data_IF_777086160844
#
_entry.id   IF_777086160844
#
_cell.length_a   1.000
_cell.length_b   1.000
_cell.length_c   1.000
_cell.angle_alpha   90.00
_cell.angle_beta   90.00
_cell.angle_gamma   90.00
#
_symmetry.space_group_name_H-M   'P 1'
#
loop_
_entity.id
_entity.type
_entity.pdbx_description
1 polymer ?
#
# COMPACT_ATOMS: atom_id res chain seq x y z
N UNK A 1 -2.37 18.47 -2.60
CA UNK A 1 -2.51 17.57 -1.92
C UNK A 1 -2.48 17.80 -0.70
N UNK A 2 -3.29 16.79 0.24
CA UNK A 2 -2.90 16.72 1.36
C UNK A 2 -1.76 16.40 2.04
N UNK A 3 -0.74 17.29 3.41
CA UNK A 3 0.58 16.75 3.32
C UNK A 3 0.35 15.80 4.56
N UNK A 4 1.23 14.61 4.33
CA UNK A 4 1.61 13.83 5.49
C UNK A 4 1.86 14.15 6.61
N UNK A 5 1.34 13.50 7.60
CA UNK A 5 1.52 13.86 9.02
C UNK A 5 2.74 14.23 9.43
N UNK A 6 3.13 14.96 10.31
CA UNK A 6 4.91 15.39 10.87
C UNK A 6 5.17 13.67 11.58
N UNK A 7 4.45 13.00 12.58
CA UNK A 7 4.10 12.56 13.25
C UNK A 7 4.57 10.72 12.33
N UNK A 8 4.83 10.75 11.27
CA UNK A 8 5.16 9.59 10.27
C UNK A 8 6.62 9.75 10.12
N UNK A 9 7.26 10.78 10.33
CA UNK A 9 8.70 10.86 10.16
C UNK A 9 9.88 9.83 10.90
N UNK A 10 9.10 8.54 11.21
CA UNK A 10 9.58 7.64 12.06
C UNK A 10 8.98 6.86 11.62
N UNK A 11 10.20 5.41 11.89
CA UNK A 11 10.56 3.88 11.29
C UNK A 11 9.00 3.51 11.44
N UNK A 12 8.67 2.35 10.53
CA UNK A 12 7.56 1.79 10.44
C UNK A 12 7.07 1.00 9.75
N UNK A 13 5.74 0.48 9.45
CA UNK A 13 5.30 -0.34 8.17
C UNK A 13 3.97 0.12 7.70
N UNK A 14 3.96 0.56 6.36
CA UNK A 14 2.75 0.95 5.76
C UNK A 14 1.94 -0.06 4.52
N UNK A 15 0.96 0.30 4.35
CA UNK A 15 0.23 0.26 3.25
C UNK A 15 0.00 1.25 2.29
N UNK A 16 0.35 1.26 0.77
CA UNK A 16 -0.28 1.91 -0.13
C UNK A 16 -1.74 1.36 -0.43
N UNK A 17 -3.24 1.92 -0.34
CA UNK A 17 -4.17 1.35 -0.92
C UNK A 17 -4.72 1.94 -2.40
N UNK A 18 -4.16 1.12 -3.60
CA UNK A 18 -4.04 1.79 -4.79
C UNK A 18 -5.82 0.83 -5.19
N UNK A 19 -6.45 1.76 -6.63
CA UNK A 19 -7.20 1.34 -7.65
C UNK A 19 -6.52 1.04 -8.92
N UNK A 20 -6.04 0.04 -9.47
CA UNK A 20 -6.15 0.16 -10.83
C UNK A 20 -7.31 0.27 -12.25
N UNK A 21 -7.81 1.46 -13.07
CA UNK A 21 -9.12 1.23 -12.90
C UNK A 21 -9.32 0.41 -14.61
N UNK A 22 -8.29 0.12 -15.40
CA UNK A 22 -8.34 -0.70 -16.28
C UNK A 22 -6.74 -1.59 -16.21
N UNK A 23 -7.14 -2.95 -16.67
CA UNK A 23 -5.88 -3.96 -16.29
C UNK A 23 -4.95 -3.47 -17.99
N UNK A 24 -3.49 -3.59 -17.24
CA UNK A 24 -2.53 -3.24 -17.90
C UNK A 24 -1.66 -4.38 -17.89
N UNK A 25 -0.58 -5.01 -19.03
CA UNK A 25 0.24 -5.70 -18.79
C UNK A 25 1.63 -4.77 -18.36
N UNK A 26 2.50 -5.31 -17.86
CA UNK A 26 3.72 -4.10 -17.19
C UNK A 26 4.98 -4.76 -16.83
N UNK A 27 6.15 -4.23 -17.22
CA UNK A 27 7.44 -4.51 -16.80
C UNK A 27 7.76 -4.01 -15.81
N UNK A 28 7.81 -4.99 -14.51
CA UNK A 28 8.35 -4.53 -13.50
C UNK A 28 9.32 -5.07 -12.71
N UNK A 29 10.08 -3.97 -13.40
CA UNK A 29 11.54 -4.08 -13.14
C UNK A 29 12.43 -5.34 -13.55
N UNK A 30 13.24 -6.29 -12.10
CA UNK A 30 13.62 -7.26 -12.52
C UNK A 30 12.77 -8.51 -12.35
N UNK A 31 11.51 -8.68 -12.20
CA UNK A 31 10.84 -9.30 -12.25
C UNK A 31 10.14 -10.02 -13.47
N UNK A 32 9.87 -8.60 -14.72
CA UNK A 32 9.66 -8.83 -16.04
C UNK A 32 8.65 -8.44 -16.16
N UNK A 33 7.31 -9.13 -17.08
CA UNK A 33 6.09 -8.98 -17.56
C UNK A 33 5.02 -9.85 -16.91
N UNK A 34 3.99 -9.15 -16.29
CA UNK A 34 2.87 -9.33 -16.22
C UNK A 34 1.74 -8.13 -16.13
N UNK A 35 0.78 -9.50 -16.30
CA UNK A 35 -1.08 -8.82 -16.60
C UNK A 35 -1.22 -8.41 -15.15
N UNK A 36 -1.33 -7.28 -15.31
CA UNK A 36 -2.06 -6.94 -13.73
C UNK A 36 -3.77 -6.43 -14.02
N UNK A 37 -4.39 -7.12 -13.66
CA UNK A 37 -6.19 -6.99 -14.20
C UNK A 37 -6.91 -5.83 -13.55
N UNK A 38 -7.98 -4.94 -13.98
CA UNK A 38 -8.50 -3.84 -12.71
C UNK A 38 -8.88 -4.82 -11.43
N UNK A 39 -8.70 -3.73 -10.89
CA UNK A 39 -9.04 -3.61 -9.33
C UNK A 39 -8.24 -3.28 -8.32
N UNK A 40 -8.17 -3.43 -7.29
CA UNK A 40 -7.85 -3.10 -5.64
C UNK A 40 -6.63 -3.67 -5.12
N UNK A 41 -6.19 -2.63 -4.91
CA UNK A 41 -4.42 -3.31 -4.75
C UNK A 41 -3.92 -2.65 -3.39
N UNK A 42 -3.23 -3.60 -2.33
CA UNK A 42 -2.43 -3.35 -1.16
C UNK A 42 -1.16 -3.73 -1.61
N UNK A 43 -0.24 -2.33 -1.45
CA UNK A 43 0.98 -2.52 -1.46
C UNK A 43 1.62 -2.69 0.02
N UNK A 44 2.15 -3.30 0.59
CA UNK A 44 2.74 -3.81 1.95
C UNK A 44 4.01 -2.77 1.56
N UNK A 45 5.01 -2.09 2.52
CA UNK A 45 5.97 -1.89 2.73
C UNK A 45 6.28 -1.08 4.15
N UNK A 46 8.43 -0.66 4.49
CA UNK A 46 8.39 -0.47 5.66
C UNK A 46 9.45 0.72 5.20
N UNK A 47 9.64 1.37 5.88
CA UNK A 47 10.44 3.27 6.19
C UNK A 47 11.22 2.76 7.49
N UNK A 48 12.49 2.10 7.57
CA UNK A 48 13.30 2.03 8.55
C UNK A 48 14.53 3.03 8.34
N UNK A 49 14.48 4.01 7.34
CA UNK A 49 15.83 4.70 7.27
C UNK A 49 15.20 6.56 7.61
N UNK A 50 16.11 7.39 7.41
CA UNK A 50 15.97 9.01 7.10
C UNK A 50 14.54 9.37 7.05
N UNK A 51 13.86 10.12 8.06
CA UNK A 51 12.51 10.55 7.70
C UNK A 51 11.12 9.80 7.81
N UNK A 52 11.72 8.05 8.27
CA UNK A 52 10.64 7.10 8.19
C UNK A 52 9.25 6.72 7.04
N UNK A 53 8.04 6.34 7.32
CA UNK A 53 7.42 6.18 6.69
C UNK A 53 6.76 7.50 6.26
N UNK A 54 7.28 8.60 6.34
CA UNK A 54 6.55 9.91 5.91
C UNK A 54 7.14 10.02 4.62
N UNK A 55 8.65 10.15 4.66
CA UNK A 55 9.45 10.67 4.00
C UNK A 55 9.16 9.18 2.28
N UNK A 56 9.29 7.94 2.56
CA UNK A 56 8.82 7.28 1.81
C UNK A 56 7.56 6.87 1.29
N UNK A 57 6.75 7.43 1.91
CA UNK A 57 5.13 7.59 1.33
C UNK A 57 5.49 8.91 0.46
N UNK A 58 5.86 9.99 0.78
CA UNK A 58 5.81 11.06 -0.12
C UNK A 58 6.60 10.59 -1.37
N UNK A 59 7.82 9.69 -1.05
CA UNK A 59 9.00 9.72 -2.46
C UNK A 59 8.42 8.58 -3.77
N UNK A 60 6.80 7.80 -2.70
CA UNK A 60 6.02 7.10 -3.67
C UNK A 60 4.85 8.19 -4.15
N UNK A 61 4.65 8.75 -3.58
CA UNK A 61 3.97 9.47 -4.04
C UNK A 61 4.68 11.07 -5.20
N UNK A 62 5.15 11.57 -5.17
CA UNK A 62 6.38 12.16 -6.43
C UNK A 62 5.56 11.80 -7.71
N UNK A 63 5.28 12.52 -8.62
CA UNK A 63 4.51 12.24 -10.11
C UNK A 63 6.47 11.79 -10.90
N UNK A 64 7.34 12.52 -10.62
CA UNK A 64 8.83 12.55 -11.33
C UNK A 64 9.66 11.96 -10.41
N UNK A 65 10.06 11.21 -10.27
CA UNK A 65 11.08 10.23 -9.80
C UNK A 65 11.90 9.08 -10.39
N UNK A 66 13.14 8.77 -10.20
CA UNK A 66 13.66 7.67 -10.49
C UNK A 66 12.67 6.67 -9.70
N UNK A 67 12.53 5.51 -10.77
CA UNK A 67 11.85 4.11 -10.06
C UNK A 67 12.67 3.51 -9.69
N UNK A 68 12.65 3.31 -8.61
CA UNK A 68 13.58 2.35 -7.60
C UNK A 68 12.67 1.05 -7.06
N UNK A 69 11.92 1.01 -6.82
CA UNK A 69 10.61 0.01 -6.20
C UNK A 69 9.50 -0.23 -6.90
N UNK A 70 8.86 -2.00 -6.82
CA UNK A 70 8.74 -2.31 -7.71
C UNK A 70 7.21 -1.82 -7.69
N UNK A 71 6.59 -0.77 -6.96
CA UNK A 71 5.29 -0.19 -6.55
C UNK A 71 5.44 1.35 -7.58
N UNK A 72 6.44 1.65 -7.50
CA UNK A 72 6.74 2.44 -8.57
C UNK A 72 6.72 2.40 -9.94
N UNK A 73 6.43 1.39 -10.76
CA UNK A 73 6.17 0.53 -11.91
C UNK A 73 4.81 0.55 -12.07
N UNK A 74 4.04 0.49 -10.64
CA UNK A 74 2.69 0.15 -10.43
C UNK A 74 1.88 1.65 -10.75
N UNK A 75 2.33 2.67 -9.59
CA UNK A 75 1.51 3.81 -9.01
C UNK A 75 1.47 4.93 -10.44
N UNK A 76 1.90 5.37 -11.76
CA UNK A 76 1.34 5.76 -12.33
C UNK A 76 0.29 5.57 -13.02
N UNK A 77 0.02 3.90 -13.20
CA UNK A 77 -1.39 3.55 -14.04
C UNK A 77 -2.66 3.41 -12.87
N UNK A 78 -2.18 3.61 -11.35
CA UNK A 78 -3.05 3.16 -10.48
C UNK A 78 -3.57 4.77 -10.03
N UNK A 79 -4.76 4.78 -8.96
CA UNK A 79 -4.85 6.03 -8.09
C UNK A 79 -4.85 5.49 -7.04
N UNK A 80 -4.15 5.96 -6.15
CA UNK A 80 -3.84 5.92 -4.82
C UNK A 80 -5.32 6.35 -4.01
N UNK A 81 -5.68 5.61 -2.91
CA UNK A 81 -7.53 5.39 -2.70
C UNK A 81 -6.81 5.91 -0.90
N UNK A 82 -5.95 5.62 -0.31
CA UNK A 82 -5.18 6.25 1.26
C UNK A 82 -3.96 5.00 1.47
N UNK A 83 -3.36 5.66 2.78
CA UNK A 83 -2.37 5.23 3.05
C UNK A 83 -2.13 4.61 4.54
N UNK A 84 -2.52 3.44 4.64
CA UNK A 84 -2.17 3.21 6.51
C UNK A 84 -0.92 3.18 6.77
N UNK A 85 -0.50 3.67 8.07
CA UNK A 85 0.32 3.63 8.78
C UNK A 85 1.00 3.01 10.28
N UNK A 86 1.61 1.86 10.11
CA UNK A 86 2.06 1.40 12.09
C UNK A 86 3.38 1.59 12.15
N UNK A 87 2.99 1.74 13.89
CA UNK A 87 4.59 2.11 14.07
C UNK A 87 5.28 0.91 15.60
N UNK A 88 4.64 -0.17 15.46
CA UNK A 88 5.43 -1.16 15.95
C UNK A 88 5.89 -1.38 15.24
N UNK A 89 7.45 -1.46 16.06
CA UNK A 89 8.93 -2.11 15.59
C UNK A 89 8.44 -3.90 15.15
N UNK A 90 7.74 -4.71 16.23
CA UNK A 90 7.28 -5.98 15.79
C UNK A 90 6.66 -6.46 14.57
N UNK A 91 5.95 -5.07 14.34
CA UNK A 91 5.04 -5.24 12.86
C UNK A 91 5.44 -5.46 11.16
N UNK A 92 6.00 -6.93 10.64
CA UNK A 92 6.94 -6.51 9.72
C UNK A 92 6.01 -6.25 8.74
N UNK A 93 6.95 -6.27 6.92
CA UNK A 93 6.08 -6.45 5.69
C UNK A 93 5.23 -7.37 6.05
N UNK A 94 6.61 -8.77 5.84
CA UNK A 94 5.67 -10.04 5.35
C UNK A 94 4.48 -10.38 6.02
N UNK A 95 4.45 -10.16 8.01
CA UNK A 95 3.41 -10.04 8.73
C UNK A 95 2.44 -9.75 7.92
N UNK A 96 1.84 -7.92 8.18
CA UNK A 96 0.96 -7.27 7.26
C UNK A 96 0.60 -7.98 5.78
N UNK A 97 1.32 -8.36 4.81
CA UNK A 97 1.18 -8.95 3.51
C UNK A 97 0.34 -10.54 3.90
N UNK A 98 0.75 -11.34 5.05
CA UNK A 98 -0.04 -12.24 5.56
C UNK A 98 -1.66 -11.96 6.07
N UNK A 99 -1.19 -11.08 6.91
CA UNK A 99 -3.02 -10.76 7.62
C UNK A 99 -3.64 -10.58 6.18
N UNK A 100 -3.46 -9.73 5.57
CA UNK A 100 -4.19 -9.32 4.29
C UNK A 100 -4.81 -10.32 3.56
N UNK A 101 -3.73 -11.65 3.05
CA UNK A 101 -4.25 -12.36 2.74
C UNK A 101 -5.08 -13.73 3.22
N UNK A 102 -4.82 -13.72 5.00
CA UNK A 102 -5.92 -14.51 5.69
C UNK A 102 -7.04 -13.73 6.00
N UNK A 103 -7.24 -12.61 6.10
CA UNK A 103 -8.23 -11.58 6.67
C UNK A 103 -9.21 -11.23 5.56
N UNK A 104 -8.65 -10.65 4.28
CA UNK A 104 -9.10 -10.27 3.37
C UNK A 104 -9.66 -10.95 2.12
N UNK A 105 -9.56 -12.38 2.03
CA UNK A 105 -9.44 -13.02 0.93
C UNK A 105 -8.80 -12.55 -0.23
N UNK A 106 -7.39 -11.89 0.06
CA UNK A 106 -6.34 -11.14 -1.11
C UNK A 106 -5.92 -12.43 -1.80
N UNK A 107 -5.29 -11.79 -2.80
CA UNK A 107 -4.58 -12.76 -4.06
C UNK A 107 -2.77 -12.38 -4.02
N UNK A 108 -2.13 -12.80 -3.85
CA UNK A 108 -1.03 -12.40 -4.74
C UNK A 108 -0.81 -12.79 -6.22
N UNK A 109 -0.50 -11.81 -6.87
CA UNK A 109 -0.91 -12.42 -8.43
C UNK A 109 0.81 -11.67 -9.19
N UNK A 110 1.17 -11.31 -8.67
CA UNK A 110 3.05 -10.77 -8.87
C UNK A 110 3.68 -11.60 -7.88
N UNK A 111 4.21 -12.82 -7.74
CA UNK A 111 5.22 -13.44 -6.80
C UNK A 111 6.22 -13.04 -6.72
N UNK A 112 6.95 -12.44 -5.73
CA UNK A 112 8.28 -11.70 -5.22
C UNK A 112 8.26 -10.55 -5.10
N UNK A 113 6.89 -9.77 -5.81
CA UNK A 113 7.07 -8.03 -5.51
C UNK A 113 7.03 -7.57 -4.01
N UNK A 114 8.34 -6.54 -4.26
CA UNK A 114 8.19 -6.01 -2.78
C UNK A 114 9.11 -7.05 -1.72
N UNK A 115 9.38 -7.91 -2.08
CA UNK A 115 10.11 -8.94 -1.47
C UNK A 115 11.65 -9.03 -1.45
N UNK A 116 12.54 -8.33 -2.11
CA UNK A 116 13.57 -8.27 -2.60
C UNK A 116 15.08 -8.59 -1.51
N UNK A 117 14.17 -8.27 -0.43
CA UNK A 117 14.88 -8.63 0.95
C UNK A 117 14.08 -10.08 1.73
N UNK A 118 13.48 -10.63 1.47
CA UNK A 118 13.17 -11.75 2.30
C UNK A 118 12.21 -12.77 1.27
N UNK A 119 12.42 -14.30 1.63
CA UNK A 119 11.45 -15.29 0.90
C UNK A 119 10.09 -15.32 0.91
N UNK A 120 9.35 -14.24 1.26
CA UNK A 120 7.87 -14.52 0.93
C UNK A 120 7.47 -14.95 -0.45
N UNK A 121 6.23 -14.64 -0.59
CA UNK A 121 5.79 -14.82 -1.76
C UNK A 121 5.43 -13.39 -2.32
N UNK A 122 5.28 -12.12 -1.72
CA UNK A 122 5.25 -11.05 -2.35
C UNK A 122 4.02 -9.89 -1.01
N UNK A 123 4.51 -8.67 -1.17
CA UNK A 123 3.86 -7.96 -0.39
C UNK A 123 2.98 -6.75 -1.65
N UNK A 124 2.72 -7.35 -2.65
CA UNK A 124 1.55 -6.76 -3.48
C UNK A 124 0.41 -7.80 -3.68
N UNK A 125 -1.11 -7.19 -3.01
CA UNK A 125 -2.18 -8.14 -2.88
C UNK A 125 -2.85 -7.34 -3.80
N UNK A 126 -4.23 -8.15 -4.60
CA UNK A 126 -5.13 -7.78 -5.18
C UNK A 126 -6.32 -8.83 -4.98
N UNK A 127 -7.71 -7.43 -5.33
CA UNK A 127 -8.70 -8.08 -4.72
C UNK A 127 -9.57 -7.14 -6.19
N UNK A 128 -10.48 -8.35 -6.70
CA UNK A 128 -11.70 -8.02 -8.09
C UNK A 128 -12.11 -7.01 -7.54
N UNK A 129 -12.89 -7.08 -6.47
CA UNK A 129 -13.67 -6.15 -5.82
C UNK A 129 -13.49 -5.26 -4.39
N UNK A 130 -13.93 -4.04 -4.41
CA UNK A 130 -13.14 -3.74 -2.95
C UNK A 130 -13.27 -4.08 -1.63
N UNK A 131 -12.52 -4.52 -1.00
CA UNK A 131 -12.06 -5.50 0.46
C UNK A 131 -13.06 -4.47 1.17
N UNK A 132 -13.59 -5.02 2.24
CA UNK A 132 -14.24 -4.06 3.80
C UNK A 132 -13.45 -3.44 4.62
N UNK A 133 -13.37 -2.26 4.12
CA UNK A 133 -12.03 -1.77 4.56
C UNK A 133 -11.81 -1.58 6.64
N UNK A 134 -13.18 -1.28 6.48
CA UNK A 134 -13.75 -1.34 8.00
C UNK A 134 -13.35 -2.26 8.76
N UNK A 135 -13.76 -3.33 8.49
CA UNK A 135 -13.51 -4.71 8.85
C UNK A 135 -11.94 -5.15 9.00
N UNK A 136 -10.87 -4.53 8.17
CA UNK A 136 -9.44 -4.44 7.84
C UNK A 136 -8.60 -3.57 8.77
N UNK A 137 -9.68 -2.55 8.62
CA UNK A 137 -8.91 -1.03 10.34
C UNK A 137 -8.92 -1.78 11.27
N UNK A 138 -9.57 -2.63 11.86
CA UNK A 138 -10.34 -3.35 13.19
C UNK A 138 -8.55 -4.30 13.03
N UNK A 139 -8.45 -5.25 12.17
CA UNK A 139 -7.51 -6.03 11.92
C UNK A 139 -5.85 -5.64 12.85
N UNK A 140 -5.72 -4.02 11.62
CA UNK A 140 -4.55 -3.44 12.07
C UNK A 140 -4.12 -2.31 12.87
N UNK A 141 -5.29 -2.34 13.81
CA UNK A 141 -5.12 -1.31 15.18
C UNK A 141 -3.95 -1.65 16.10
N UNK A 142 -3.50 -0.41 16.82
CA UNK A 142 -3.74 0.67 15.86
C UNK A 142 -2.99 0.67 14.26
N UNK A 143 -3.45 1.43 13.64
CA UNK A 143 -3.15 2.15 12.44
C UNK A 143 -3.64 3.72 12.28
N UNK A 144 -2.78 4.31 11.83
CA UNK A 144 -2.84 5.96 11.51
C UNK A 144 -3.63 5.76 9.98
N UNK A 145 -4.63 6.64 9.60
CA UNK A 145 -4.96 6.53 8.02
C UNK A 145 -4.36 8.14 7.60
N UNK A 146 -4.11 7.61 6.44
CA UNK A 146 -4.12 9.40 5.31
C UNK A 146 -5.06 9.17 4.05
N UNK A 147 -5.78 10.00 3.75
CA UNK A 147 -6.69 10.24 2.54
C UNK A 147 -6.03 11.03 1.51
N UNK A 148 -6.16 10.34 0.15
CA UNK A 148 -5.68 12.00 -0.87
C UNK A 148 -7.08 12.65 -0.85
N UNK A 149 -6.94 14.15 -0.43
CA UNK A 149 -7.20 15.15 -0.89
C UNK A 149 -8.62 15.99 0.53
N UNK A 150 -7.71 15.54 1.77
CA UNK A 150 -7.68 16.83 3.26
C UNK A 150 -8.89 16.31 3.95
N UNK A 151 -9.44 14.88 3.87
CA UNK A 151 -9.88 13.91 5.03
C UNK A 151 -9.23 13.67 5.68
N UNK A 152 -8.57 14.92 6.66
CA UNK A 152 -7.70 14.71 7.85
C UNK A 152 -7.50 13.05 8.67
N UNK A 153 -6.40 13.16 9.27
CA UNK A 153 -6.12 12.09 9.64
C UNK A 153 -6.81 11.11 10.67
N UNK A 154 -8.04 9.89 10.19
CA UNK A 154 -8.52 9.72 11.47
C UNK A 154 -7.57 8.37 11.85
N UNK A 155 -7.79 8.94 13.50
CA UNK A 155 -7.70 7.23 14.30
C UNK A 155 -8.88 6.85 14.02
N UNK A 156 -9.24 6.33 13.86
CA UNK A 156 -10.43 5.16 14.02
C UNK A 156 -11.55 5.74 13.70
N UNK A 157 -12.70 5.86 12.16
CA UNK A 157 -14.00 5.67 12.39
C UNK A 157 -13.82 5.43 11.04
N UNK A 158 -14.61 4.27 10.23
CA UNK A 158 -14.99 3.83 9.34
C UNK A 158 -15.64 4.71 8.28
N UNK A 159 -15.06 5.05 7.18
CA UNK A 159 -15.93 5.43 5.67
C UNK A 159 -14.87 4.38 5.05
N UNK A 160 -16.08 4.19 4.22
CA UNK A 160 -15.99 3.05 3.06
C UNK A 160 -14.77 3.32 2.24
N UNK A 161 -14.19 3.02 0.72
CA UNK A 161 -13.46 3.35 -0.45
C UNK A 161 -14.36 4.22 -0.92
N UNK A 162 -13.04 5.28 -1.08
CA UNK A 162 -13.76 6.68 -1.80
C UNK A 162 -14.13 6.26 -3.42
N UNK A 163 -15.63 5.95 -3.29
CA UNK A 163 -16.41 5.16 -4.56
C UNK A 163 -16.34 6.68 -5.46
N UNK A 164 -16.03 6.03 -6.65
CA UNK A 164 -15.76 6.50 -7.70
C UNK A 164 -16.74 5.64 -8.62
N UNK A 165 -18.14 6.33 -9.01
CA UNK A 165 -19.45 5.33 -9.74
C UNK A 165 -18.89 5.91 -11.48
#
# INVERSE_FOLDING_TARGET
MAELPEEWSRPGTYILWLYLPAGRVMNIGQLGMFSLPAGYYAYVGSARGAGGVRARVERHLRLEKRTRWHIDYLLPAAVVQAVWAGFDARQGECEWAERLVRRGSARRIVPGFGASDCRCAGHLLYWRRPPDRSALEVVFQPVETWLPGGAGVSAGAGSGWPGRG
#
